data_IF_756543815857
#
_entry.id   IF_756543815857
#
_cell.length_a   1.000
_cell.length_b   1.000
_cell.length_c   1.000
_cell.angle_alpha   90.00
_cell.angle_beta   90.00
_cell.angle_gamma   90.00
#
_symmetry.space_group_name_H-M   'P 1'
#
loop_
_entity.id
_entity.type
_entity.pdbx_description
1 polymer ?
#
# COMPACT_ATOMS: atom_id res chain seq x y z
N UNK A 1 -8.25 11.39 -0.50
CA UNK A 1 -8.05 10.09 -1.59
C UNK A 1 -6.51 10.47 -1.84
N UNK A 2 -5.68 9.04 -1.78
CA UNK A 2 -4.10 8.77 -1.58
C UNK A 2 -4.02 7.53 -2.85
N UNK A 3 -3.03 8.05 -3.73
CA UNK A 3 -2.73 7.13 -4.35
C UNK A 3 -1.32 6.48 -4.56
N UNK A 4 -1.04 5.54 -5.02
CA UNK A 4 0.36 4.78 -4.63
C UNK A 4 1.10 4.23 -5.73
N UNK A 5 2.11 5.05 -6.28
CA UNK A 5 2.85 4.28 -7.59
C UNK A 5 3.08 3.12 -7.71
N UNK A 6 3.15 2.45 -8.36
CA UNK A 6 4.39 1.62 -9.13
C UNK A 6 5.74 1.19 -8.00
N UNK A 7 6.13 2.58 -7.81
CA UNK A 7 7.29 2.63 -7.14
C UNK A 7 7.15 2.51 -6.18
N UNK A 8 5.85 2.71 -5.13
CA UNK A 8 6.03 2.84 -3.50
C UNK A 8 5.48 4.06 -3.30
N UNK A 9 5.69 5.55 -4.03
CA UNK A 9 5.68 6.58 -4.26
C UNK A 9 4.18 7.12 -3.84
N UNK A 10 3.81 7.89 -2.94
CA UNK A 10 2.35 8.05 -2.39
C UNK A 10 2.38 9.44 -2.65
N UNK A 11 1.52 9.45 -3.20
CA UNK A 11 0.78 11.37 -3.83
C UNK A 11 -0.84 11.84 -3.06
N UNK A 12 -0.89 12.72 -2.48
CA UNK A 12 -2.16 12.86 -1.69
C UNK A 12 -2.87 13.47 -3.05
N UNK A 13 -3.79 12.82 -3.56
CA UNK A 13 -4.38 14.05 -4.44
C UNK A 13 -5.79 14.87 -4.11
N UNK A 14 -6.09 14.10 -2.84
CA UNK A 14 -7.49 15.19 -2.02
C UNK A 14 -7.05 14.55 -0.49
N UNK A 15 -7.86 14.95 0.05
CA UNK A 15 -7.77 15.29 1.15
C UNK A 15 -6.60 16.43 1.89
N UNK A 16 -6.44 17.06 1.45
CA UNK A 16 -5.64 18.41 1.95
C UNK A 16 -5.71 18.97 2.86
N UNK A 17 -7.33 19.50 3.32
CA UNK A 17 -7.39 19.67 4.52
C UNK A 17 -7.54 18.99 6.16
N UNK A 18 -7.43 17.71 5.50
CA UNK A 18 -7.52 16.66 6.67
C UNK A 18 -6.04 16.95 7.19
N UNK A 19 -5.08 16.61 6.04
CA UNK A 19 -3.91 16.68 6.32
C UNK A 19 -3.48 17.98 6.82
N UNK A 20 -3.92 19.13 6.58
CA UNK A 20 -2.98 20.09 7.58
C UNK A 20 -3.83 20.54 8.85
N UNK A 21 -5.27 19.89 9.12
CA UNK A 21 -5.62 19.95 10.40
C UNK A 21 -4.72 18.72 11.15
N UNK A 22 -4.40 17.66 10.49
CA UNK A 22 -3.70 16.59 11.14
C UNK A 22 -1.87 17.31 11.71
N UNK A 23 -1.12 18.11 10.95
CA UNK A 23 0.31 18.60 10.87
C UNK A 23 -0.17 19.67 12.28
N UNK A 24 -1.49 20.66 12.07
CA UNK A 24 -1.72 21.38 13.65
C UNK A 24 -1.58 21.11 14.54
N UNK A 25 -2.61 19.83 14.37
CA UNK A 25 -2.33 18.89 15.84
C UNK A 25 -1.65 18.08 16.17
N UNK A 26 -0.28 17.92 15.22
CA UNK A 26 1.18 17.07 15.65
C UNK A 26 0.85 15.39 15.68
N UNK A 27 -0.11 15.41 14.84
CA UNK A 27 -0.24 13.65 14.38
C UNK A 27 0.63 13.26 13.82
N UNK A 28 0.97 12.29 14.83
CA UNK A 28 1.98 11.64 13.66
C UNK A 28 1.68 10.36 13.07
N UNK A 29 0.30 9.96 12.42
CA UNK A 29 0.06 9.08 11.64
C UNK A 29 -1.18 9.88 11.56
N UNK A 30 -2.08 9.79 10.32
CA UNK A 30 -3.35 9.98 9.54
C UNK A 30 -3.31 8.82 8.53
N UNK A 31 -4.77 8.17 8.76
CA UNK A 31 -5.51 7.06 7.96
C UNK A 31 -5.97 7.79 6.55
N UNK A 32 -5.36 7.09 5.76
CA UNK A 32 -5.63 7.28 4.23
C UNK A 32 -6.25 5.73 3.46
N UNK A 33 -7.21 6.71 2.74
CA UNK A 33 -7.97 4.99 1.94
C UNK A 33 -7.86 5.17 0.40
N UNK A 34 -7.34 4.36 -0.32
CA UNK A 34 -6.83 4.00 -1.54
C UNK A 34 -8.01 3.69 -2.38
N UNK A 35 -8.90 4.45 -2.77
CA UNK A 35 -10.37 4.41 -3.55
C UNK A 35 -10.35 3.23 -4.91
N UNK A 36 -8.94 3.52 -5.10
CA UNK A 36 -8.62 2.70 -6.72
C UNK A 36 -7.51 2.28 -6.61
N UNK A 37 -7.17 0.95 -7.20
CA UNK A 37 -5.90 0.42 -7.77
C UNK A 37 -5.87 0.21 -9.21
N UNK A 38 -4.88 0.11 -9.32
CA UNK A 38 -4.11 -0.58 -11.45
C UNK A 38 -4.70 -2.18 -11.32
N UNK A 39 -5.50 -2.27 -12.23
CA UNK A 39 -5.72 -3.52 -12.11
C UNK A 39 -4.83 -4.87 -12.02
N UNK A 40 -3.90 -4.52 -12.69
CA UNK A 40 -2.79 -5.40 -13.32
C UNK A 40 -1.86 -5.78 -11.99
N UNK A 41 -1.87 -4.31 -10.66
CA UNK A 41 -1.43 -4.82 -9.47
C UNK A 41 -2.17 -5.16 -8.42
N UNK A 42 -3.75 -5.03 -8.75
CA UNK A 42 -4.63 -5.97 -7.39
C UNK A 42 -4.16 -7.50 -8.09
N UNK A 43 -4.23 -7.92 -9.29
CA UNK A 43 -3.54 -9.51 -9.49
C UNK A 43 -2.69 -9.49 -8.86
N UNK A 44 -1.35 -8.67 -9.27
CA UNK A 44 -0.21 -9.46 -8.71
C UNK A 44 -0.59 -9.33 -7.05
N UNK A 45 -1.11 -8.40 -6.60
CA UNK A 45 -1.66 -8.86 -4.60
C UNK A 45 -1.77 -9.55 -4.65
N UNK A 46 -3.38 -10.67 -5.56
CA UNK A 46 -3.86 -11.07 -4.96
C UNK A 46 -3.41 -12.95 -5.73
N UNK A 47 -2.40 -12.76 -6.63
CA UNK A 47 -1.54 -13.99 -6.82
C UNK A 47 -0.83 -13.99 -5.70
N UNK A 48 0.03 -13.16 -5.12
CA UNK A 48 0.68 -13.18 -3.92
C UNK A 48 0.45 -13.91 -2.61
N UNK A 49 -0.99 -13.10 -2.35
CA UNK A 49 -1.59 -13.66 -1.30
C UNK A 49 -2.00 -15.11 -1.45
N UNK A 50 -2.15 -15.57 -2.12
CA UNK A 50 -2.67 -16.81 -2.60
C UNK A 50 -1.47 -18.02 -2.46
N UNK A 51 -0.61 -16.95 -3.15
CA UNK A 51 0.84 -17.81 -2.95
C UNK A 51 1.82 -17.93 -2.07
N UNK A 52 1.37 -16.95 -0.72
CA UNK A 52 2.19 -17.16 0.77
C UNK A 52 2.43 -18.21 1.29
N UNK A 53 1.86 -19.47 0.62
CA UNK A 53 1.58 -20.55 1.30
C UNK A 53 2.96 -21.58 1.00
N UNK A 54 3.11 -21.09 -0.15
CA UNK A 54 4.88 -21.80 -1.44
C UNK A 54 5.18 -21.01 -1.25
N UNK A 55 6.52 -21.06 -0.02
CA UNK A 55 7.62 -20.24 0.40
C UNK A 55 8.62 -20.75 -1.11
N UNK A 56 9.03 -20.96 -1.74
CA UNK A 56 9.95 -21.80 -2.63
C UNK A 56 9.97 -20.62 -3.65
N UNK A 57 9.25 -19.53 -4.03
CA UNK A 57 9.43 -18.43 -4.95
C UNK A 57 9.63 -17.73 -4.41
N UNK A 58 10.27 -16.93 -3.49
CA UNK A 58 10.63 -15.64 -2.63
C UNK A 58 11.87 -14.76 -3.20
N UNK A 59 12.74 -15.17 -3.88
CA UNK A 59 13.49 -14.42 -4.17
C UNK A 59 13.18 -13.76 -5.23
N UNK A 60 11.74 -13.96 -5.78
CA UNK A 60 11.03 -13.03 -6.92
C UNK A 60 10.51 -11.93 -6.28
N UNK A 61 10.17 -11.87 -5.31
CA UNK A 61 9.08 -10.84 -4.68
C UNK A 61 9.71 -10.22 -3.11
N UNK A 62 11.11 -10.17 -3.01
CA UNK A 62 11.95 -9.32 -2.62
C UNK A 62 11.20 -7.55 -2.39
N UNK A 63 10.91 -7.00 -3.44
CA UNK A 63 10.58 -5.71 -4.28
C UNK A 63 9.77 -5.62 -3.80
N UNK A 64 8.33 -6.39 -3.92
CA UNK A 64 7.55 -6.45 -3.16
C UNK A 64 7.10 -6.45 -1.66
N UNK A 65 7.89 -7.10 -1.29
CA UNK A 65 7.61 -6.96 0.66
C UNK A 65 7.99 -5.64 0.98
N UNK A 66 8.59 -4.79 -0.06
CA UNK A 66 9.39 -3.60 0.21
C UNK A 66 7.77 -2.23 0.53
N UNK A 67 7.11 -2.71 -0.49
CA UNK A 67 5.90 -1.64 -1.42
C UNK A 67 4.96 -1.37 0.20
N UNK A 68 4.87 -0.43 -0.38
CA UNK A 68 3.62 0.41 1.06
C UNK A 68 2.08 -0.06 0.69
N UNK A 69 1.88 -0.64 -0.74
CA UNK A 69 0.80 -1.31 -0.75
C UNK A 69 1.03 -2.37 -0.79
N UNK A 70 1.62 -3.14 -0.28
CA UNK A 70 1.62 -4.73 0.16
C UNK A 70 1.86 -5.39 1.67
N UNK A 71 1.77 -4.29 2.46
CA UNK A 71 2.19 -4.25 4.28
C UNK A 71 0.68 -5.21 4.63
N UNK A 72 -0.63 -4.36 3.66
CA UNK A 72 -1.72 -5.13 4.52
C UNK A 72 -2.05 -6.55 4.16
N UNK A 73 -1.88 -7.03 2.98
CA UNK A 73 -2.07 -8.56 2.81
C UNK A 73 -0.72 -9.16 3.46
N UNK A 74 0.61 -8.49 3.40
CA UNK A 74 1.19 -9.30 4.39
C UNK A 74 1.27 -9.38 6.33
N UNK A 75 0.62 -8.23 6.85
CA UNK A 75 -0.34 -8.23 8.19
C UNK A 75 -0.94 -8.23 8.14
N UNK A 76 -2.15 -9.26 7.36
CA UNK A 76 -3.33 -9.74 7.77
C UNK A 76 -2.92 -11.31 8.25
N UNK A 77 -2.68 -11.08 9.21
CA UNK A 77 -3.04 -12.56 10.00
C UNK A 77 -3.51 -12.27 11.75
#
# INVERSE_FOLDING_TARGET
MTVINQDGEIYLWDGRYRLAIAQLLDLDVVPVHVVCRHEEWQHLRDSFFQNQSNTSSLGSFSDLRAHPDMQDVINSF
#
